data_IF_144103739210
#
_entry.id   IF_144103739210
#
_cell.length_a   1.000
_cell.length_b   1.000
_cell.length_c   1.000
_cell.angle_alpha   90.00
_cell.angle_beta   90.00
_cell.angle_gamma   90.00
#
_symmetry.space_group_name_H-M   'P 1'
#
loop_
_entity.id
_entity.type
_entity.pdbx_description
1 polymer ?
#
# COMPACT_ATOMS: atom_id res chain seq x y z
N UNK A 1 -64.16 13.05 -15.69
CA UNK A 1 -62.78 12.31 -15.77
C UNK A 1 -62.99 12.42 -17.27
N UNK A 2 -62.19 12.99 -18.05
CA UNK A 2 -62.12 11.85 -19.69
C UNK A 2 -61.34 10.66 -19.93
N UNK A 3 -61.68 10.16 -20.71
CA UNK A 3 -61.59 8.60 -20.82
C UNK A 3 -59.88 8.46 -21.03
N UNK A 4 -59.46 9.21 -21.45
CA UNK A 4 -57.75 8.92 -21.64
C UNK A 4 -56.79 9.33 -20.29
N UNK A 5 -58.07 9.48 -19.20
CA UNK A 5 -56.94 9.30 -18.34
C UNK A 5 -56.63 7.62 -17.48
N UNK A 6 -57.88 7.02 -17.93
CA UNK A 6 -57.20 5.40 -17.73
C UNK A 6 -56.63 4.66 -18.94
N UNK A 7 -56.04 5.14 -19.68
CA UNK A 7 -55.42 4.85 -20.81
C UNK A 7 -53.58 4.49 -19.75
N UNK A 8 -53.41 3.16 -19.61
CA UNK A 8 -52.45 2.37 -19.15
C UNK A 8 -51.57 2.98 -20.17
N UNK A 9 -49.81 3.76 -19.91
CA UNK A 9 -48.98 4.34 -20.64
C UNK A 9 -48.95 2.79 -21.70
N UNK A 10 -48.79 2.94 -23.28
CA UNK A 10 -48.60 2.46 -24.26
C UNK A 10 -46.43 1.94 -23.62
N UNK A 11 -46.03 0.51 -23.41
CA UNK A 11 -45.13 0.17 -23.30
C UNK A 11 -45.29 -0.77 -21.48
N UNK A 12 -46.40 -0.11 -20.53
CA UNK A 12 -46.59 -0.72 -19.17
C UNK A 12 -46.19 -2.16 -18.86
N UNK A 13 -46.59 -2.62 -20.04
CA UNK A 13 -46.73 -3.84 -20.08
C UNK A 13 -45.86 -4.71 -21.16
N UNK A 14 -44.88 -4.08 -22.01
CA UNK A 14 -43.56 -4.34 -22.65
C UNK A 14 -42.38 -5.11 -22.10
N UNK A 15 -41.95 -6.06 -22.51
CA UNK A 15 -40.80 -6.03 -22.04
C UNK A 15 -39.76 -5.52 -22.06
N UNK A 16 -39.03 -5.44 -20.77
CA UNK A 16 -38.41 -3.81 -20.36
C UNK A 16 -37.16 -4.06 -21.38
N UNK A 17 -36.77 -5.01 -21.76
CA UNK A 17 -35.85 -5.23 -22.88
C UNK A 17 -36.56 -4.43 -24.41
N UNK A 18 -37.68 -4.76 -24.65
CA UNK A 18 -38.26 -3.93 -25.80
C UNK A 18 -38.72 -2.61 -25.30
N UNK A 19 -39.37 -2.02 -24.24
CA UNK A 19 -39.87 -0.93 -23.82
C UNK A 19 -38.07 0.19 -24.00
N UNK A 20 -37.37 -0.34 -23.21
CA UNK A 20 -35.81 0.04 -23.79
C UNK A 20 -35.29 0.73 -24.70
N UNK A 21 -35.71 -0.73 -25.62
CA UNK A 21 -35.43 -0.28 -27.25
C UNK A 21 -36.34 0.82 -28.20
N UNK A 22 -37.33 0.43 -27.68
CA UNK A 22 -38.52 1.91 -28.04
C UNK A 22 -37.96 2.98 -27.75
N UNK A 23 -37.51 3.26 -26.26
CA UNK A 23 -36.97 4.61 -25.68
C UNK A 23 -35.55 5.07 -26.61
N UNK A 24 -35.04 3.91 -26.93
CA UNK A 24 -33.60 4.34 -27.36
C UNK A 24 -32.71 4.41 -26.55
N UNK A 25 -32.91 3.83 -25.08
CA UNK A 25 -32.23 3.52 -23.88
C UNK A 25 -31.69 2.17 -23.79
N UNK A 26 -30.66 1.97 -23.20
CA UNK A 26 -29.76 1.19 -23.20
C UNK A 26 -29.67 0.33 -22.28
N UNK A 27 -30.50 -0.77 -22.08
CA UNK A 27 -31.40 -1.61 -21.29
C UNK A 27 -29.56 -2.57 -20.19
N UNK A 28 -29.67 -1.46 -19.72
CA UNK A 28 -28.48 -2.72 -18.54
C UNK A 28 -29.34 -3.27 -17.35
N UNK A 29 -28.96 -4.44 -17.06
CA UNK A 29 -29.68 -5.45 -16.42
C UNK A 29 -29.12 -4.80 -14.79
N UNK A 30 -30.09 -4.36 -14.33
CA UNK A 30 -29.71 -3.90 -12.72
C UNK A 30 -28.76 -5.19 -11.79
N UNK A 31 -28.89 -6.17 -12.59
CA UNK A 31 -27.49 -7.16 -11.83
C UNK A 31 -26.74 -7.36 -12.16
N UNK A 32 -26.57 -7.04 -13.31
CA UNK A 32 -25.44 -6.25 -13.80
C UNK A 32 -24.10 -5.13 -13.39
N UNK A 33 -24.90 -3.73 -13.33
CA UNK A 33 -25.00 -3.06 -12.68
C UNK A 33 -24.51 -3.15 -10.94
N UNK A 34 -25.44 -3.81 -10.34
CA UNK A 34 -24.59 -4.09 -8.82
C UNK A 34 -23.58 -5.00 -8.70
N UNK A 35 -23.29 -6.24 -9.95
CA UNK A 35 -22.05 -6.89 -10.09
C UNK A 35 -21.19 -5.79 -10.54
N UNK A 36 -20.79 -4.94 -10.64
CA UNK A 36 -19.99 -4.06 -11.24
C UNK A 36 -19.53 -3.13 -10.34
N UNK A 37 -20.64 -2.50 -9.72
CA UNK A 37 -19.95 -2.10 -8.11
C UNK A 37 -19.55 -3.36 -7.34
N UNK A 38 -20.28 -4.09 -7.05
CA UNK A 38 -19.71 -5.26 -5.70
C UNK A 38 -18.26 -5.08 -6.70
N UNK A 39 -17.60 -5.76 -7.64
CA UNK A 39 -16.52 -5.86 -8.23
C UNK A 39 -15.61 -5.06 -8.22
N UNK A 40 -15.67 -3.46 -8.00
CA UNK A 40 -15.20 -1.90 -8.26
C UNK A 40 -14.44 -2.08 -6.69
N UNK A 41 -15.67 -2.02 -5.50
CA UNK A 41 -15.46 -2.47 -4.20
C UNK A 41 -14.48 -3.19 -3.98
N UNK A 42 -14.58 -4.55 -4.24
CA UNK A 42 -13.76 -5.59 -3.83
C UNK A 42 -12.18 -5.25 -4.44
N UNK A 43 -11.84 -4.79 -5.79
CA UNK A 43 -10.72 -4.05 -6.21
C UNK A 43 -10.67 -3.33 -5.13
N UNK A 44 -11.10 -2.12 -4.69
CA UNK A 44 -10.64 -1.08 -3.74
C UNK A 44 -10.51 -1.63 -2.52
N UNK A 45 -10.90 -2.17 -1.74
CA UNK A 45 -10.94 -3.46 -0.41
C UNK A 45 -9.51 -3.80 -0.85
N UNK A 46 -9.09 -4.77 -1.95
CA UNK A 46 -8.15 -5.43 -2.03
C UNK A 46 -6.31 -4.55 -2.14
N UNK A 47 -7.06 -3.57 -3.25
CA UNK A 47 -6.10 -2.21 -3.04
C UNK A 47 -5.37 -1.73 -1.61
N UNK A 48 -6.44 -1.48 -0.88
CA UNK A 48 -6.28 -0.60 0.46
C UNK A 48 -5.53 -1.82 1.43
N UNK A 49 -5.95 -2.88 1.16
CA UNK A 49 -5.31 -4.05 2.01
C UNK A 49 -4.00 -4.25 2.05
N UNK A 50 -3.10 -4.35 0.33
CA UNK A 50 -2.17 -4.66 -0.15
C UNK A 50 -1.12 -3.25 0.23
N UNK A 51 -1.84 -1.97 0.66
CA UNK A 51 -1.18 -0.38 0.67
C UNK A 51 -0.65 -1.15 2.03
N UNK A 52 -1.43 -1.09 3.20
CA UNK A 52 -1.56 -1.22 4.43
C UNK A 52 -0.30 -2.44 4.63
N UNK A 53 -0.30 -3.49 4.33
CA UNK A 53 0.25 -4.55 4.07
C UNK A 53 1.98 -4.32 3.57
N UNK A 54 2.10 -3.72 3.13
CA UNK A 54 2.99 -3.13 1.70
C UNK A 54 3.48 -2.03 3.30
N UNK A 55 2.86 -1.29 3.47
CA UNK A 55 3.85 -0.28 4.76
C UNK A 55 4.06 -1.00 6.05
N UNK A 56 3.64 -1.82 6.30
CA UNK A 56 3.92 -2.95 7.59
C UNK A 56 4.79 -3.20 7.32
N UNK A 57 4.99 -4.21 6.13
CA UNK A 57 6.59 -4.56 6.11
C UNK A 57 7.48 -3.73 5.49
N UNK A 58 7.62 -2.89 4.74
CA UNK A 58 8.14 -1.54 4.75
C UNK A 58 9.11 -1.44 6.24
N UNK A 59 7.86 -0.97 7.40
CA UNK A 59 8.48 -0.20 8.84
C UNK A 59 8.94 -1.68 9.98
N UNK A 60 8.01 -2.68 9.34
CA UNK A 60 9.44 -3.99 9.83
C UNK A 60 10.71 -3.92 9.22
N UNK A 61 11.04 -4.02 8.34
CA UNK A 61 12.03 -3.71 7.23
C UNK A 61 13.06 -2.96 7.64
N UNK A 62 12.93 -1.69 7.77
CA UNK A 62 13.36 -0.81 8.73
C UNK A 62 13.84 -1.06 10.08
N UNK A 63 13.11 -1.61 10.99
CA UNK A 63 13.46 -1.29 12.46
C UNK A 63 14.36 -2.39 12.47
N UNK A 64 14.29 -3.33 11.46
CA UNK A 64 14.97 -4.55 11.74
C UNK A 64 16.26 -4.10 10.71
N UNK A 65 16.59 -3.20 10.07
CA UNK A 65 17.60 -2.58 9.77
C UNK A 65 18.24 -1.56 10.78
N UNK A 66 17.30 -0.51 11.51
CA UNK A 66 17.87 0.18 12.34
C UNK A 66 18.90 -0.41 13.40
N UNK A 67 18.42 -1.48 13.65
CA UNK A 67 18.19 -2.33 15.06
C UNK A 67 20.10 -3.08 14.33
N UNK A 68 20.12 -3.55 13.38
CA UNK A 68 21.66 -3.91 12.91
C UNK A 68 22.54 -2.86 12.71
N UNK A 69 21.97 -1.55 12.09
CA UNK A 69 23.00 -0.54 11.90
C UNK A 69 23.58 -0.27 13.30
N UNK A 70 22.89 -0.11 14.10
CA UNK A 70 23.40 0.31 15.46
C UNK A 70 24.14 -0.61 16.32
N UNK A 71 24.48 -1.67 15.93
CA UNK A 71 25.01 -3.03 16.52
C UNK A 71 26.77 -2.80 15.61
N UNK A 72 26.32 -2.32 14.22
CA UNK A 72 27.50 -2.13 13.68
C UNK A 72 28.18 -0.82 14.23
N UNK A 73 27.54 0.27 14.31
CA UNK A 73 27.84 1.73 15.06
C UNK A 73 29.11 0.71 16.68
N UNK A 74 28.30 0.21 17.38
CA UNK A 74 28.55 -0.36 18.86
C UNK A 74 30.24 -1.11 18.20
N UNK A 75 30.02 -1.32 17.60
CA UNK A 75 31.51 -2.70 16.78
C UNK A 75 32.40 -1.80 16.54
N UNK A 76 32.29 -0.66 15.51
CA UNK A 76 32.63 0.31 15.00
C UNK A 76 33.41 1.01 15.87
N UNK A 77 32.44 1.74 17.27
CA UNK A 77 33.19 2.27 18.10
C UNK A 77 34.34 1.95 19.00
N UNK A 78 34.12 0.29 19.06
CA UNK A 78 34.99 -0.31 19.74
C UNK A 78 36.15 -0.58 19.29
N UNK A 79 36.13 -0.95 18.02
CA UNK A 79 37.48 -0.94 17.16
C UNK A 79 37.89 0.33 16.76
N UNK A 80 37.64 1.66 16.74
CA UNK A 80 38.44 2.80 16.78
C UNK A 80 38.86 2.81 18.05
N UNK A 81 38.19 2.46 19.28
CA UNK A 81 38.85 2.40 20.80
C UNK A 81 40.10 1.45 20.89
N UNK A 82 40.07 0.78 19.92
CA UNK A 82 41.16 -0.36 20.10
C UNK A 82 42.45 0.50 19.52
N UNK A 83 41.86 0.99 17.98
CA UNK A 83 43.16 1.46 17.45
C UNK A 83 43.72 2.61 18.21
N UNK A 84 43.36 3.36 18.52
CA UNK A 84 43.52 4.55 19.63
C UNK A 84 44.82 4.36 21.12
N UNK A 85 44.05 2.97 21.42
CA UNK A 85 44.67 2.27 22.29
C UNK A 85 46.52 1.88 21.72
N UNK A 86 45.87 1.34 20.03
CA UNK A 86 47.40 0.65 19.83
C UNK A 86 48.60 1.69 19.64
N UNK A 87 47.65 2.77 19.12
CA UNK A 87 49.01 4.54 18.55
C UNK A 87 49.46 4.87 20.28
N UNK A 88 48.50 5.11 21.23
CA UNK A 88 48.92 5.60 22.31
C UNK A 88 50.38 4.29 22.51
N UNK A 89 50.39 3.28 22.19
CA UNK A 89 51.57 2.42 22.79
C UNK A 89 52.69 2.44 21.82
N UNK A 90 52.55 2.45 20.67
CA UNK A 90 52.99 2.25 19.34
C UNK A 90 53.80 3.71 19.92
N UNK A 91 53.10 4.63 20.21
CA UNK A 91 54.29 6.04 20.30
C UNK A 91 54.79 6.35 21.20
N UNK A 92 54.31 5.58 22.20
CA UNK A 92 55.48 5.35 23.59
C UNK A 92 56.39 4.69 23.58
N UNK A 93 56.46 3.41 22.80
CA UNK A 93 57.63 2.56 22.51
C UNK A 93 58.19 3.22 21.66
N UNK A 94 57.85 4.06 20.69
CA UNK A 94 58.94 4.74 19.93
C UNK A 94 59.54 5.76 20.81
N UNK A 95 59.20 6.25 21.71
CA UNK A 95 59.72 7.53 22.81
C UNK A 95 60.21 7.42 23.39
N UNK A 96 59.96 5.94 24.22
CA UNK A 96 61.00 4.96 24.92
C UNK A 96 62.63 4.75 24.41
N UNK A 97 62.55 4.18 23.07
CA UNK A 97 63.56 4.15 21.72
C UNK A 97 64.61 4.84 21.68
N UNK A 98 63.38 5.92 21.74
CA UNK A 98 64.61 7.74 20.91
C UNK A 98 64.94 8.32 22.37
N UNK A 99 64.94 8.19 23.22
CA UNK A 99 65.51 8.58 24.58
C UNK A 99 66.34 7.67 25.58
N UNK A 100 67.05 6.74 25.04
CA UNK A 100 67.46 5.66 25.92
C UNK A 100 68.87 5.55 24.67
#
# INVERSE_FOLDING_TARGET
MSPDDEKLPEGFFDDPKMDAKARNQEYKDPNDEEWEKFQKEIKEATNISMAIISEEQEESTAERQIAEIDEQIRNWSRVLDLEKKKEQRNSYVIFLHRNI
#
